data_IF_707658396217
#
_entry.id   IF_707658396217
#
_cell.length_a   1.000
_cell.length_b   1.000
_cell.length_c   1.000
_cell.angle_alpha   90.00
_cell.angle_beta   90.00
_cell.angle_gamma   90.00
#
_symmetry.space_group_name_H-M   'P 1'
#
loop_
_entity.id
_entity.type
_entity.pdbx_description
1 polymer ?
#
# COMPACT_ATOMS: atom_id res chain seq x y z
N UNK A 1 -11.82 -5.40 -11.71
CA UNK A 1 -11.30 -3.99 -10.50
C UNK A 1 -10.20 -3.64 -10.86
N UNK A 2 -10.32 -1.73 -11.32
CA UNK A 2 -9.60 -0.92 -11.10
C UNK A 2 -8.50 -1.07 -10.02
N UNK A 3 -7.24 -1.45 -10.14
CA UNK A 3 -6.01 -1.25 -9.15
C UNK A 3 -6.12 0.03 -9.07
N UNK A 4 -7.28 0.45 -8.64
CA UNK A 4 -6.75 1.93 -8.27
C UNK A 4 -7.15 2.80 -6.53
N UNK A 5 -6.75 3.10 -5.79
CA UNK A 5 -7.06 3.25 -4.58
C UNK A 5 -7.77 4.66 -4.64
N UNK A 6 -8.85 4.41 -4.00
CA UNK A 6 -9.70 5.74 -4.38
C UNK A 6 -9.61 6.82 -3.50
N UNK A 7 -8.73 7.25 -2.16
CA UNK A 7 -8.12 8.01 -1.65
C UNK A 7 -7.00 8.61 -2.33
N UNK A 8 -6.06 7.70 -2.70
CA UNK A 8 -4.31 8.70 -3.00
C UNK A 8 -4.43 8.59 -4.46
N UNK A 9 -5.17 7.72 -5.09
CA UNK A 9 -5.11 7.69 -7.10
C UNK A 9 -4.38 6.99 -7.14
N UNK A 10 -3.34 6.29 -6.48
CA UNK A 10 -2.56 4.99 -6.57
C UNK A 10 -2.86 4.11 -7.32
N UNK A 11 -1.89 4.21 -8.55
CA UNK A 11 -1.85 3.01 -10.00
C UNK A 11 -0.99 2.25 -10.30
N UNK A 12 -0.79 0.66 -10.72
CA UNK A 12 -0.24 0.41 -10.95
C UNK A 12 0.92 1.44 -11.90
N UNK A 13 2.47 1.26 -11.66
CA UNK A 13 3.64 2.19 -12.80
C UNK A 13 3.78 0.83 -13.17
N UNK A 14 4.45 1.10 -14.62
CA UNK A 14 5.53 0.35 -15.26
C UNK A 14 6.83 0.38 -14.33
N UNK A 15 7.73 -0.20 -15.19
CA UNK A 15 9.33 -0.47 -15.16
C UNK A 15 9.63 -1.53 -15.64
N UNK A 16 11.43 -1.64 -15.67
CA UNK A 16 11.92 -2.13 -16.52
C UNK A 16 12.55 -3.67 -15.34
N UNK A 17 12.84 -4.97 -15.50
CA UNK A 17 13.58 -5.42 -14.41
C UNK A 17 14.82 -5.69 -15.27
N UNK A 18 16.20 -5.25 -14.65
CA UNK A 18 17.67 -5.34 -15.32
C UNK A 18 18.41 -6.08 -14.64
N UNK A 19 18.77 -7.29 -14.97
CA UNK A 19 19.27 -8.41 -14.86
C UNK A 19 20.99 -7.80 -15.09
N UNK A 20 22.16 -7.60 -14.16
CA UNK A 20 23.60 -7.13 -14.17
C UNK A 20 24.21 -8.78 -13.86
N UNK A 21 25.28 -8.42 -14.41
CA UNK A 21 26.07 -9.66 -14.38
C UNK A 21 27.84 -8.86 -13.61
N UNK A 22 28.46 -9.79 -12.76
CA UNK A 22 29.44 -8.99 -12.55
C UNK A 22 29.59 -8.12 -11.36
N UNK A 23 31.06 -7.78 -10.82
CA UNK A 23 31.25 -6.74 -10.29
C UNK A 23 31.46 -5.20 -10.33
N UNK A 24 31.29 -4.29 -9.55
CA UNK A 24 31.07 -2.79 -10.08
C UNK A 24 32.24 -2.34 -10.52
N UNK A 25 32.89 -1.40 -10.61
CA UNK A 25 33.79 -0.73 -10.57
C UNK A 25 34.38 0.19 -9.66
N UNK A 26 33.53 0.49 -8.93
CA UNK A 26 34.03 1.09 -7.61
C UNK A 26 33.80 -0.10 -6.68
N UNK A 27 33.98 -1.33 -6.92
CA UNK A 27 34.43 -2.71 -5.85
C UNK A 27 35.92 -2.93 -6.29
N UNK A 28 36.19 -2.69 -7.45
CA UNK A 28 37.73 -2.57 -7.81
C UNK A 28 37.50 -3.98 -8.92
N UNK A 29 36.17 -4.48 -9.76
CA UNK A 29 36.10 -4.86 -10.82
C UNK A 29 36.39 -4.48 -12.16
N UNK A 30 35.69 -5.33 -13.11
CA UNK A 30 36.10 -4.75 -14.65
C UNK A 30 34.55 -4.00 -14.91
N UNK A 31 33.40 -4.30 -14.41
CA UNK A 31 32.49 -3.36 -14.76
C UNK A 31 31.19 -4.10 -14.43
N UNK A 32 29.61 -3.97 -14.33
CA UNK A 32 28.28 -4.68 -14.47
C UNK A 32 28.21 -4.59 -15.51
N UNK A 33 27.72 -5.43 -16.56
CA UNK A 33 27.19 -5.61 -17.61
C UNK A 33 25.99 -6.30 -17.55
N UNK A 34 24.72 -5.46 -18.57
CA UNK A 34 23.09 -5.45 -18.49
C UNK A 34 22.93 -6.96 -19.21
N UNK A 35 22.74 -8.14 -18.49
CA UNK A 35 22.42 -8.92 -19.41
C UNK A 35 21.05 -9.15 -19.80
N UNK A 36 19.62 -8.28 -19.86
CA UNK A 36 18.87 -8.35 -19.80
C UNK A 36 17.74 -7.25 -19.17
N UNK A 37 16.73 -7.25 -19.57
CA UNK A 37 15.77 -6.06 -19.33
C UNK A 37 13.98 -6.68 -20.03
N UNK A 38 13.46 -6.90 -18.84
CA UNK A 38 12.27 -7.29 -19.14
C UNK A 38 11.25 -6.61 -18.36
N UNK A 39 10.27 -6.09 -18.88
CA UNK A 39 8.89 -5.24 -18.82
C UNK A 39 8.48 -5.97 -17.25
N UNK A 40 8.28 -4.98 -15.99
CA UNK A 40 7.38 -5.45 -14.81
C UNK A 40 6.42 -4.45 -14.89
N UNK A 41 5.18 -4.84 -14.12
CA UNK A 41 4.00 -4.16 -13.39
C UNK A 41 4.45 -3.68 -11.97
N UNK A 42 4.25 -2.98 -11.01
CA UNK A 42 4.68 -2.16 -9.75
C UNK A 42 3.58 -1.79 -9.62
N UNK A 43 2.88 -3.64 -8.27
CA UNK A 43 1.00 -3.42 -8.12
C UNK A 43 1.63 -2.35 -6.45
N UNK A 44 0.98 -1.66 -6.37
CA UNK A 44 0.23 -0.97 -5.27
C UNK A 44 -0.35 -1.90 -4.28
N UNK A 45 0.21 -2.33 -2.86
CA UNK A 45 -0.73 -2.64 -2.05
C UNK A 45 -1.54 -2.19 -1.40
N UNK A 46 -2.88 -2.72 -2.26
CA UNK A 46 -4.37 -2.30 -2.17
C UNK A 46 -5.14 -3.32 -1.26
N UNK A 47 -5.47 -2.65 -0.23
CA UNK A 47 -6.69 -3.32 0.58
C UNK A 47 -8.05 -2.87 0.49
N UNK A 48 -8.86 -4.04 0.72
CA UNK A 48 -10.21 -3.33 0.58
C UNK A 48 -10.71 -3.43 1.75
N UNK A 49 -11.32 -2.34 2.53
CA UNK A 49 -11.19 -1.96 3.67
C UNK A 49 -12.80 -1.29 4.00
N UNK A 50 -13.64 -1.29 5.09
CA UNK A 50 -15.05 -0.85 5.24
C UNK A 50 -14.38 0.69 6.06
N UNK A 51 -15.12 1.95 5.19
CA UNK A 51 -14.39 3.10 5.71
C UNK A 51 -16.34 3.31 5.95
N UNK A 52 -16.30 4.69 7.05
CA UNK A 52 -17.06 5.56 6.87
C UNK A 52 -16.34 6.55 6.43
N UNK A 53 -17.88 7.03 5.31
CA UNK A 53 -17.50 8.31 4.77
C UNK A 53 -18.81 8.65 4.44
N UNK A 54 -18.94 10.16 4.58
CA UNK A 54 -20.58 10.98 5.17
C UNK A 54 -21.41 10.11 5.69
N UNK A 55 -21.03 9.62 7.12
CA UNK A 55 -22.01 8.45 8.19
C UNK A 55 -22.49 7.45 7.38
N UNK A 56 -21.88 7.13 5.85
CA UNK A 56 -22.38 5.18 5.05
C UNK A 56 -20.83 4.86 5.47
N UNK A 57 -21.29 3.20 5.81
CA UNK A 57 -20.25 2.20 5.73
C UNK A 57 -20.19 1.77 4.48
N UNK A 58 -19.07 2.13 3.87
CA UNK A 58 -18.56 2.08 2.46
C UNK A 58 -17.43 0.66 1.99
N UNK A 59 -18.01 -0.02 1.45
CA UNK A 59 -16.79 -0.54 1.00
C UNK A 59 -15.61 -0.03 0.13
N UNK A 60 -14.38 0.41 0.41
CA UNK A 60 -13.62 0.93 -0.48
C UNK A 60 -12.13 0.10 -0.70
N UNK A 61 -11.38 0.58 -1.81
CA UNK A 61 -10.42 -0.14 -2.07
C UNK A 61 -8.84 0.97 -2.11
N UNK A 62 -8.36 1.10 -0.64
CA UNK A 62 -7.57 1.95 -0.09
C UNK A 62 -6.19 1.06 -0.16
N UNK A 63 -5.00 2.24 -0.33
CA UNK A 63 -3.64 1.87 -0.22
C UNK A 63 -3.49 1.56 1.51
N UNK A 64 -2.17 0.62 1.29
CA UNK A 64 -1.79 0.84 3.08
C UNK A 64 -1.44 1.82 3.29
N UNK A 65 -1.11 2.90 2.88
CA UNK A 65 -0.44 4.11 3.01
C UNK A 65 -1.27 5.06 3.84
N UNK A 66 -2.51 4.82 3.05
CA UNK A 66 -3.40 5.79 3.38
C UNK A 66 -4.20 5.43 4.68
N UNK A 67 -3.94 3.76 5.15
CA UNK A 67 -5.01 3.23 6.10
C UNK A 67 -3.52 3.78 7.14
N UNK A 68 -2.54 3.16 6.42
CA UNK A 68 -1.08 4.17 8.00
C UNK A 68 -1.62 5.47 8.73
N UNK A 69 -1.66 6.70 7.89
CA UNK A 69 -1.92 7.97 7.71
C UNK A 69 -3.27 7.86 8.74
N UNK A 70 -4.11 7.02 9.11
CA UNK A 70 -5.42 7.81 9.16
C UNK A 70 -6.75 8.11 8.81
N UNK A 71 -6.13 8.40 7.39
CA UNK A 71 -7.11 8.51 6.35
C UNK A 71 -8.26 7.60 6.25
N UNK A 72 -8.47 6.71 6.85
CA UNK A 72 -9.67 5.90 6.76
C UNK A 72 -9.99 5.76 8.47
N UNK A 73 -11.46 5.83 8.69
CA UNK A 73 -12.23 5.67 10.12
C UNK A 73 -12.59 4.45 9.98
N UNK A 74 -12.40 3.39 10.27
CA UNK A 74 -12.88 2.03 10.22
C UNK A 74 -14.34 2.04 11.18
N UNK A 75 -15.26 1.73 10.88
CA UNK A 75 -16.41 1.16 11.50
C UNK A 75 -16.21 0.61 12.66
N UNK A 76 -16.88 1.20 13.49
CA UNK A 76 -16.49 0.21 15.04
C UNK A 76 -18.17 -0.78 14.96
N UNK A 77 -17.83 -2.07 15.23
CA UNK A 77 -18.94 -3.16 15.04
C UNK A 77 -19.06 -3.37 16.39
N UNK A 78 -18.31 -3.20 17.43
CA UNK A 78 -18.80 -3.87 18.76
C UNK A 78 -18.51 -2.14 19.84
N UNK A 79 -19.09 -1.70 20.27
CA UNK A 79 -19.06 -0.25 21.52
C UNK A 79 -17.80 -1.11 22.56
N UNK A 80 -16.85 -0.50 22.26
CA UNK A 80 -16.33 -1.03 24.17
C UNK A 80 -17.24 -1.10 25.35
N UNK A 81 -16.48 -1.61 25.99
CA UNK A 81 -17.30 -1.95 27.64
C UNK A 81 -16.96 -0.04 28.27
N UNK A 82 -18.40 0.23 28.96
CA UNK A 82 -18.30 1.13 29.23
C UNK A 82 -18.03 0.67 30.84
N UNK A 83 -16.48 1.03 31.78
CA UNK A 83 -16.51 1.29 33.09
C UNK A 83 -17.46 2.22 33.36
N UNK A 84 -18.82 1.64 34.09
CA UNK A 84 -20.15 2.64 34.71
C UNK A 84 -18.95 2.67 36.02
N UNK A 85 -18.65 4.32 36.29
CA UNK A 85 -18.50 4.81 37.85
C UNK A 85 -19.24 3.99 38.93
N UNK A 86 -18.07 3.16 39.82
CA UNK A 86 -19.22 2.66 41.05
C UNK A 86 -19.14 4.27 41.80
N UNK A 87 -19.92 4.84 41.78
CA UNK A 87 -20.62 5.52 43.35
C UNK A 87 -20.07 4.79 44.21
N UNK A 88 -19.61 5.27 45.10
CA UNK A 88 -18.97 4.48 46.66
C UNK A 88 -20.39 5.39 47.23
#
# INVERSE_FOLDING_TARGET
MSRRCQLTGKRASVGNRVSRRGKAKYLGGVGRKTTGITRRKFKPNLQRVRAVVDGRVVRMTVSTQAIRMGLVEKPVVRKPFEVKEITV
#
